data_IF_178058432461
#
_entry.id   IF_178058432461
#
_cell.length_a   1.000
_cell.length_b   1.000
_cell.length_c   1.000
_cell.angle_alpha   90.00
_cell.angle_beta   90.00
_cell.angle_gamma   90.00
#
_symmetry.space_group_name_H-M   'P 1'
#
loop_
_entity.id
_entity.type
_entity.pdbx_description
1 polymer ?
#
# COMPACT_ATOMS: atom_id res chain seq x y z
N UNK A 1 -20.47 3.62 17.84
CA UNK A 1 -19.23 3.44 16.49
C UNK A 1 -19.11 2.23 16.37
N UNK A 2 -19.14 1.83 15.11
CA UNK A 2 -18.92 0.59 14.28
C UNK A 2 -17.45 0.14 14.70
N UNK A 3 -17.68 -1.35 14.96
CA UNK A 3 -16.63 -1.97 15.04
C UNK A 3 -15.53 -2.40 14.39
N UNK A 4 -15.43 -2.00 13.56
CA UNK A 4 -14.39 -1.58 12.29
C UNK A 4 -13.95 0.13 12.40
N UNK A 5 -14.56 0.61 12.89
CA UNK A 5 -14.12 1.69 12.98
C UNK A 5 -12.80 2.43 13.47
N UNK A 6 -11.66 3.11 13.00
CA UNK A 6 -10.52 3.10 13.35
C UNK A 6 -10.24 4.55 14.28
N UNK A 7 -10.66 4.79 15.52
CA UNK A 7 -10.54 6.45 15.90
C UNK A 7 -9.18 6.82 15.48
N UNK A 8 -8.27 6.54 15.94
CA UNK A 8 -6.88 6.99 15.81
C UNK A 8 -6.50 7.15 14.26
N UNK A 9 -7.31 6.57 12.56
CA UNK A 9 -7.16 7.20 11.52
C UNK A 9 -7.59 8.70 11.29
N UNK A 10 -8.36 9.42 11.82
CA UNK A 10 -8.84 10.41 11.61
C UNK A 10 -7.31 11.75 11.90
N UNK A 11 -6.48 11.10 12.98
CA UNK A 11 -5.64 12.14 13.71
C UNK A 11 -3.97 11.86 12.09
N UNK A 12 -4.22 10.74 11.57
CA UNK A 12 -3.19 10.94 10.65
C UNK A 12 -3.50 10.92 9.17
N UNK A 13 -4.41 11.59 8.97
CA UNK A 13 -5.22 12.22 7.86
C UNK A 13 -4.04 13.35 7.17
N UNK A 14 -3.81 14.39 8.12
CA UNK A 14 -3.17 15.72 7.60
C UNK A 14 -2.14 14.84 7.26
N UNK A 15 -0.87 14.20 7.74
CA UNK A 15 -0.30 13.56 7.37
C UNK A 15 -0.35 12.83 5.85
N UNK A 16 -1.03 11.99 6.28
CA UNK A 16 -1.38 11.27 4.93
C UNK A 16 -1.40 12.47 3.28
N UNK A 17 -2.28 13.33 3.72
CA UNK A 17 -2.70 14.57 2.72
C UNK A 17 -1.30 15.03 2.37
N UNK A 18 -0.32 15.61 3.22
CA UNK A 18 0.82 16.02 3.14
C UNK A 18 1.68 15.32 2.33
N UNK A 19 1.95 13.66 2.38
CA UNK A 19 2.16 12.99 1.74
C UNK A 19 1.90 12.36 0.38
N UNK A 20 0.82 12.34 -0.10
CA UNK A 20 0.19 12.81 -1.34
C UNK A 20 0.24 13.97 -2.13
N UNK A 21 0.19 14.87 -1.20
CA UNK A 21 1.04 15.56 -2.21
C UNK A 21 1.96 16.11 -2.66
N UNK A 22 3.33 15.62 -1.96
CA UNK A 22 4.55 15.64 -1.99
C UNK A 22 5.01 14.33 -2.94
N UNK A 23 3.86 13.48 -3.11
CA UNK A 23 4.22 12.51 -4.16
C UNK A 23 3.61 12.93 -5.61
N UNK A 24 2.21 13.40 -5.21
CA UNK A 24 2.16 14.95 -6.88
C UNK A 24 3.18 15.43 -7.22
N UNK A 25 4.01 16.42 -6.13
CA UNK A 25 4.68 17.32 -6.91
C UNK A 25 5.57 16.88 -7.32
N UNK A 26 6.37 15.69 -7.07
CA UNK A 26 7.19 14.88 -6.92
C UNK A 26 7.48 13.97 -8.54
N UNK A 27 5.80 14.08 -9.22
CA UNK A 27 6.04 12.95 -10.19
C UNK A 27 5.94 11.42 -9.62
N UNK A 28 5.65 11.26 -8.41
CA UNK A 28 5.54 9.64 -8.01
C UNK A 28 3.98 9.41 -7.99
N UNK A 29 3.87 8.05 -8.67
CA UNK A 29 2.45 7.55 -8.85
C UNK A 29 2.01 6.91 -7.52
N UNK A 30 0.31 7.67 -7.13
CA UNK A 30 -0.46 7.21 -6.17
C UNK A 30 -1.63 6.18 -6.40
N UNK A 31 -1.46 5.74 -5.31
CA UNK A 31 -2.11 4.13 -5.07
C UNK A 31 -3.26 4.19 -4.52
N UNK A 32 -4.56 4.70 -4.63
CA UNK A 32 -5.63 4.21 -3.57
C UNK A 32 -5.95 2.77 -3.50
N UNK A 33 -5.65 2.30 -2.31
CA UNK A 33 -5.93 0.71 -2.33
C UNK A 33 -7.27 0.73 -0.97
N UNK A 34 -8.86 0.55 -1.02
CA UNK A 34 -9.96 0.56 -0.46
C UNK A 34 -10.20 -0.44 -0.40
N UNK A 35 -10.80 -1.08 0.52
CA UNK A 35 -11.92 -2.00 0.56
C UNK A 35 -13.65 -1.15 0.42
N UNK A 36 -14.15 -2.20 -0.54
CA UNK A 36 -15.77 -2.01 -0.94
C UNK A 36 -16.25 -3.28 -1.03
N UNK A 37 -17.54 -3.49 -0.34
CA UNK A 37 -18.47 -5.26 0.24
C UNK A 37 -19.64 -5.29 -1.09
N UNK A 38 -19.63 -5.80 -1.17
CA UNK A 38 -21.20 -6.36 -2.16
C UNK A 38 -22.17 -5.99 -0.87
N UNK A 39 -23.18 -5.93 -1.16
CA UNK A 39 -24.57 -5.45 -0.14
C UNK A 39 -24.91 -6.47 0.26
N UNK A 40 -25.09 -7.98 -0.67
CA UNK A 40 -25.18 -9.46 -0.11
C UNK A 40 -24.10 -9.98 1.17
N UNK A 41 -23.00 -9.41 1.19
CA UNK A 41 -21.83 -9.94 1.72
C UNK A 41 -21.13 -11.09 1.33
N UNK A 42 -21.67 -11.29 0.24
CA UNK A 42 -20.36 -12.25 -0.50
C UNK A 42 -19.17 -12.52 -0.44
N UNK A 43 -18.49 -11.28 -0.96
CA UNK A 43 -17.12 -10.95 -0.40
C UNK A 43 -16.20 -10.85 0.94
N UNK A 44 -17.35 -10.74 2.04
CA UNK A 44 -17.13 -10.34 3.55
C UNK A 44 -16.18 -11.36 3.91
N UNK A 45 -15.19 -11.07 4.67
CA UNK A 45 -14.35 -12.58 5.05
C UNK A 45 -14.95 -13.56 5.98
N UNK A 46 -15.31 -14.69 5.91
CA UNK A 46 -15.80 -15.63 7.27
C UNK A 46 -15.73 -14.68 7.98
N UNK A 47 -14.28 -14.94 8.87
CA UNK A 47 -14.24 -14.23 10.66
C UNK A 47 -14.72 -13.28 10.46
N UNK A 48 -15.13 -12.32 9.76
CA UNK A 48 -15.44 -10.92 9.98
C UNK A 48 -17.44 -10.90 9.83
N UNK A 49 -17.85 -11.97 9.02
CA UNK A 49 -19.28 -11.40 8.24
C UNK A 49 -20.23 -11.14 9.51
N UNK A 50 -20.06 -11.37 10.75
CA UNK A 50 -21.45 -11.86 11.50
C UNK A 50 -20.81 -10.18 12.29
N UNK A 51 -19.46 -9.99 12.05
CA UNK A 51 -19.15 -8.56 13.25
C UNK A 51 -19.82 -7.08 11.83
N UNK A 52 -19.13 -8.00 10.84
CA UNK A 52 -19.73 -6.52 9.49
C UNK A 52 -21.30 -6.31 9.55
N UNK A 53 -21.93 -7.74 9.61
CA UNK A 53 -23.33 -7.78 9.17
C UNK A 53 -24.41 -7.08 10.52
N UNK A 54 -23.97 -7.09 11.59
CA UNK A 54 -24.41 -6.74 12.87
C UNK A 54 -23.91 -5.17 13.03
N UNK A 55 -22.69 -4.62 12.47
CA UNK A 55 -22.16 -3.11 12.28
C UNK A 55 -22.82 -2.34 11.05
N UNK A 56 -24.21 -2.61 10.79
CA UNK A 56 -24.66 -1.99 9.58
C UNK A 56 -23.88 -2.19 7.94
N UNK A 57 -23.22 -3.15 8.06
CA UNK A 57 -22.87 -3.68 6.82
C UNK A 57 -21.46 -2.24 6.17
N UNK A 58 -20.41 -1.81 7.06
CA UNK A 58 -19.69 -0.73 6.79
C UNK A 58 -19.03 -0.95 5.36
N UNK A 59 -18.82 -0.17 5.10
CA UNK A 59 -18.30 -0.07 3.72
C UNK A 59 -18.59 -1.15 2.11
N UNK A 60 -19.47 -0.77 2.55
CA UNK A 60 -20.82 -1.55 1.25
C UNK A 60 -21.75 -0.38 1.01
N UNK A 61 -22.37 -0.25 -1.01
CA UNK A 61 -23.11 0.37 -1.03
C UNK A 61 -24.57 0.94 0.15
N UNK A 62 -24.78 0.17 0.74
CA UNK A 62 -26.11 0.01 1.56
C UNK A 62 -25.76 0.75 3.30
N UNK A 63 -24.20 0.98 3.21
CA UNK A 63 -23.74 1.58 4.47
C UNK A 63 -24.44 2.89 4.94
N UNK A 64 -24.36 3.51 5.99
CA UNK A 64 -24.16 5.06 6.64
C UNK A 64 -22.95 5.34 5.69
N UNK A 65 -23.06 7.11 5.42
CA UNK A 65 -22.32 7.63 5.01
C UNK A 65 -20.74 7.82 6.13
N UNK A 66 -21.07 7.72 7.23
CA UNK A 66 -19.87 7.60 8.52
C UNK A 66 -19.29 6.50 8.64
N UNK A 67 -19.93 5.15 7.87
CA UNK A 67 -19.22 3.89 7.61
C UNK A 67 -18.92 3.81 6.35
N UNK A 68 -18.20 4.50 5.81
CA UNK A 68 -18.13 3.94 4.23
C UNK A 68 -16.60 4.65 3.90
N UNK A 69 -16.49 4.32 2.03
CA UNK A 69 -15.67 3.74 1.95
C UNK A 69 -14.69 5.27 1.23
N UNK A 70 -15.74 6.30 1.41
CA UNK A 70 -15.27 7.61 0.82
C UNK A 70 -13.99 8.18 1.26
N UNK A 71 -13.42 8.70 0.75
CA UNK A 71 -11.93 9.11 0.78
C UNK A 71 -12.29 10.69 1.59
N UNK A 72 -11.41 11.13 2.98
CA UNK A 72 -11.14 12.09 3.48
C UNK A 72 -11.08 13.50 2.49
N UNK A 73 -12.14 14.72 2.73
CA UNK A 73 -11.84 15.83 1.45
C UNK A 73 -10.41 15.81 1.73
N UNK A 74 -9.61 16.19 2.51
CA UNK A 74 -8.30 16.81 2.48
C UNK A 74 -7.54 15.71 1.35
N UNK A 75 -8.11 14.39 0.83
CA UNK A 75 -7.49 13.83 -0.30
C UNK A 75 -7.95 13.98 -1.62
N UNK A 76 -6.66 14.86 -2.30
CA UNK A 76 -7.05 14.94 -3.70
C UNK A 76 -6.89 13.81 -4.45
N UNK A 77 -7.51 13.21 -4.89
CA UNK A 77 -7.55 12.26 -6.16
C UNK A 77 -7.31 13.05 -7.58
N UNK A 78 -6.21 12.83 -8.14
CA UNK A 78 -6.17 13.39 -9.44
C UNK A 78 -6.36 12.12 -10.70
N UNK A 79 -6.77 12.77 -11.74
CA UNK A 79 -6.95 12.10 -12.92
C UNK A 79 -5.90 10.41 -13.31
N UNK A 80 -4.62 11.09 -13.10
CA UNK A 80 -3.28 10.01 -13.09
C UNK A 80 -3.55 8.81 -12.14
N UNK A 81 -4.36 9.07 -10.86
CA UNK A 81 -3.93 8.36 -9.23
C UNK A 81 -5.03 7.08 -9.69
N UNK A 82 -4.56 6.17 -9.48
CA UNK A 82 -4.95 4.95 -9.07
C UNK A 82 -5.68 4.22 -8.67
N UNK A 83 -7.34 4.04 -8.37
CA UNK A 83 -8.34 3.44 -7.30
C UNK A 83 -8.37 2.51 -8.07
N UNK A 84 -8.00 1.08 -6.69
CA UNK A 84 -8.23 -0.39 -6.79
C UNK A 84 -8.89 -0.85 -5.63
N UNK A 85 -9.62 -1.51 -5.70
CA UNK A 85 -10.53 -2.08 -4.60
C UNK A 85 -10.25 -3.47 -4.37
N UNK A 86 -9.32 -3.66 -3.01
CA UNK A 86 -8.96 -4.94 -2.58
C UNK A 86 -9.89 -5.43 -1.66
N UNK A 87 -9.83 -7.00 -1.79
CA UNK A 87 -10.96 -8.20 -1.61
C UNK A 87 -10.31 -8.54 -0.51
N UNK A 88 -9.12 -8.53 0.28
CA UNK A 88 -8.40 -8.41 1.30
C UNK A 88 -7.46 -7.27 2.18
N UNK A 89 -6.77 -8.06 3.03
CA UNK A 89 -5.71 -7.05 3.95
C UNK A 89 -4.66 -6.61 2.92
N UNK A 90 -3.86 -7.24 2.04
CA UNK A 90 -2.65 -6.63 1.26
C UNK A 90 -3.51 -5.91 0.17
N UNK A 91 -2.97 -5.32 -0.33
CA UNK A 91 -3.01 -4.09 -1.53
C UNK A 91 -2.63 -5.02 -2.57
N UNK A 92 -1.64 -6.20 -2.39
CA UNK A 92 -1.35 -6.68 -3.34
C UNK A 92 -2.17 -8.19 -3.54
N UNK A 93 -3.09 -8.72 -2.60
CA UNK A 93 -3.83 -9.85 -2.81
C UNK A 93 -4.75 -10.41 -3.96
N UNK A 94 -4.83 -10.74 -4.93
CA UNK A 94 -5.77 -10.58 -6.11
C UNK A 94 -6.22 -9.16 -6.37
N UNK A 95 -5.43 -8.45 -6.23
CA UNK A 95 -5.66 -6.93 -7.41
C UNK A 95 -4.61 -7.25 -8.32
N UNK A 96 -4.59 -5.48 -8.90
CA UNK A 96 -4.00 -5.16 -10.46
C UNK A 96 -2.92 -4.64 -9.64
N UNK A 97 -2.39 -3.77 -8.28
CA UNK A 97 -0.91 -3.88 -7.75
C UNK A 97 0.23 -4.07 -8.40
N UNK A 98 0.53 -4.87 -8.06
CA UNK A 98 1.90 -5.92 -8.40
C UNK A 98 1.83 -5.46 -10.56
N UNK A 99 1.33 -5.35 -11.14
CA UNK A 99 1.08 -5.27 -12.72
C UNK A 99 1.29 -4.21 -13.08
N UNK A 100 0.67 -2.81 -12.23
CA UNK A 100 0.53 -1.39 -12.22
C UNK A 100 1.85 -0.89 -11.82
N UNK A 101 2.48 -1.22 -10.73
CA UNK A 101 3.77 -1.16 -10.35
C UNK A 101 4.96 -1.39 -11.16
N UNK A 102 4.71 -2.54 -11.68
CA UNK A 102 5.77 -2.99 -12.19
C UNK A 102 5.95 -2.53 -13.95
N UNK A 103 4.35 -2.71 -14.67
CA UNK A 103 4.50 -1.43 -15.76
C UNK A 103 5.11 -0.43 -15.83
N UNK A 104 4.70 0.76 -14.52
CA UNK A 104 5.36 1.97 -14.03
C UNK A 104 6.88 1.97 -13.53
N UNK A 105 7.68 1.09 -14.04
CA UNK A 105 8.98 0.16 -13.52
C UNK A 105 9.57 0.55 -11.99
N UNK A 106 8.31 0.40 -11.39
CA UNK A 106 8.72 0.92 -9.77
C UNK A 106 9.16 -0.40 -8.88
N UNK A 107 10.19 0.15 -8.40
CA UNK A 107 11.05 -0.89 -7.12
C UNK A 107 10.73 -0.81 -6.23
N UNK A 108 10.49 0.43 -5.46
CA UNK A 108 10.10 0.62 -4.36
C UNK A 108 8.93 1.36 -3.90
N UNK A 109 8.10 0.87 -2.84
CA UNK A 109 6.55 1.21 -2.53
C UNK A 109 7.04 2.04 -1.17
N UNK A 110 6.00 3.00 -1.03
CA UNK A 110 5.65 3.65 0.10
C UNK A 110 4.00 3.20 0.68
N UNK A 111 4.15 2.74 1.78
CA UNK A 111 2.89 2.06 2.11
C UNK A 111 2.20 3.47 3.34
N UNK A 112 1.26 4.01 4.01
CA UNK A 112 0.58 3.96 4.36
C UNK A 112 -1.29 4.25 4.57
N UNK A 113 -1.75 4.85 5.57
CA UNK A 113 -2.84 4.33 5.86
C UNK A 113 -2.96 3.18 7.34
N UNK A 114 -4.34 2.57 7.06
CA UNK A 114 -4.91 2.16 8.18
C UNK A 114 -5.21 0.55 7.79
N UNK A 115 -4.95 -0.47 8.95
CA UNK A 115 -4.54 -0.57 9.78
C UNK A 115 -3.06 -1.09 9.71
N UNK A 116 -2.04 -0.85 10.72
CA UNK A 116 -0.58 -1.21 10.76
C UNK A 116 -0.91 -2.88 10.76
N UNK A 117 -1.29 -3.40 11.90
CA UNK A 117 -1.45 -5.17 12.03
C UNK A 117 -1.88 -5.84 10.88
N UNK A 118 -2.83 -5.16 10.29
CA UNK A 118 -3.30 -5.82 9.03
C UNK A 118 -3.16 -5.25 7.50
N UNK A 119 -3.73 -4.36 6.94
CA UNK A 119 -3.73 -3.60 5.56
C UNK A 119 -2.10 -3.54 5.71
N UNK A 120 -1.31 -2.83 5.84
CA UNK A 120 -0.55 -2.06 6.12
C UNK A 120 0.73 -3.22 6.26
N UNK A 121 0.56 -4.25 7.36
CA UNK A 121 1.73 -5.21 7.25
C UNK A 121 1.32 -6.73 6.09
N UNK A 122 0.22 -6.91 5.63
CA UNK A 122 0.33 -7.75 4.82
C UNK A 122 0.81 -6.85 3.95
N UNK A 123 -0.03 -5.93 3.38
CA UNK A 123 1.33 -5.13 1.73
C UNK A 123 2.56 -5.29 1.97
N UNK A 124 3.17 -5.11 3.35
CA UNK A 124 4.20 -5.15 3.35
C UNK A 124 4.81 -6.32 3.15
N UNK A 125 4.14 -7.14 3.54
CA UNK A 125 4.93 -9.03 3.82
C UNK A 125 4.79 -9.32 1.90
N UNK A 126 3.40 -8.94 1.24
CA UNK A 126 3.73 -9.13 -0.13
C UNK A 126 4.40 -8.50 -0.61
N UNK A 127 4.52 -7.15 -0.51
CA UNK A 127 5.55 -6.18 -1.62
C UNK A 127 6.89 -6.75 -1.49
N UNK A 128 7.71 -7.18 0.18
CA UNK A 128 8.66 -8.11 0.23
C UNK A 128 8.88 -9.34 -0.98
N UNK A 129 7.74 -10.01 -0.69
CA UNK A 129 7.56 -11.63 -1.47
C UNK A 129 7.64 -11.36 -2.89
N UNK A 130 7.38 -9.92 -3.35
CA UNK A 130 7.37 -9.41 -5.03
C UNK A 130 8.70 -9.06 -5.40
N UNK A 131 9.71 -8.72 -4.98
CA UNK A 131 11.01 -7.96 -4.53
C UNK A 131 11.39 -6.34 -4.66
N UNK A 132 9.78 -5.71 -4.06
CA UNK A 132 9.78 -4.67 -3.74
C UNK A 132 10.54 -4.13 -2.19
N UNK A 133 11.25 -3.25 -2.53
CA UNK A 133 12.02 -2.70 -1.62
C UNK A 133 10.47 -1.42 -0.97
N UNK A 134 10.57 -1.79 0.55
CA UNK A 134 9.48 -1.28 1.33
C UNK A 134 9.94 -0.07 2.09
N UNK A 135 9.26 1.38 2.27
CA UNK A 135 9.00 2.01 3.11
C UNK A 135 7.33 2.55 3.89
N UNK A 136 7.57 2.45 5.37
CA UNK A 136 6.10 2.36 5.87
C UNK A 136 6.54 3.95 6.51
N UNK A 137 5.50 4.58 6.37
CA UNK A 137 5.14 6.57 6.40
C UNK A 137 4.69 6.09 8.41
N UNK A 138 5.51 6.25 9.27
CA UNK A 138 5.08 5.86 10.84
C UNK A 138 3.70 6.74 10.99
N UNK A 139 3.95 8.00 10.85
CA UNK A 139 3.01 9.09 10.66
C UNK A 139 1.71 9.07 10.21
N UNK A 140 2.04 8.44 9.19
CA UNK A 140 0.59 8.17 8.38
C UNK A 140 -0.07 7.06 8.07
N UNK A 141 0.20 6.05 9.50
CA UNK A 141 -0.16 5.00 9.75
C UNK A 141 -1.02 5.01 10.88
N UNK A 142 -1.87 4.48 11.27
CA UNK A 142 -2.53 4.00 12.67
C UNK A 142 -3.04 2.71 13.04
N UNK A 143 -3.65 2.04 13.71
CA UNK A 143 -4.08 0.89 14.45
C UNK A 143 -5.33 1.19 15.73
N UNK A 144 -5.55 0.20 15.88
CA UNK A 144 -6.85 0.10 16.74
C UNK A 144 -6.27 0.98 18.65
N UNK A 145 -5.35 0.70 18.71
CA UNK A 145 -4.95 1.32 20.12
C UNK A 145 -3.54 1.96 19.75
N UNK A 146 -2.92 3.01 20.18
CA UNK A 146 -1.81 3.35 20.48
C UNK A 146 -0.86 2.31 21.09
N UNK A 147 -1.24 1.38 22.41
CA UNK A 147 -0.05 0.21 22.21
C UNK A 147 0.14 -0.70 21.03
N UNK A 148 -0.91 -0.93 20.41
CA UNK A 148 -0.75 -1.79 19.36
C UNK A 148 0.20 -0.81 18.51
N UNK A 149 -0.05 0.39 18.11
CA UNK A 149 0.54 0.74 17.00
C UNK A 149 1.91 1.11 17.37
N UNK A 150 2.55 1.37 18.87
CA UNK A 150 3.90 1.57 19.44
C UNK A 150 4.55 0.36 18.83
N UNK A 151 3.81 -0.15 19.88
CA UNK A 151 5.01 -2.10 19.57
C UNK A 151 4.91 -2.33 18.00
N UNK A 152 4.12 -2.29 17.10
CA UNK A 152 4.25 -2.43 15.59
C UNK A 152 5.30 -1.70 14.60
N UNK A 153 5.73 -0.02 15.56
CA UNK A 153 6.66 0.94 14.93
C UNK A 153 7.94 0.85 15.55
N UNK A 154 8.00 0.14 16.32
CA UNK A 154 9.48 -0.65 16.71
C UNK A 154 9.63 -1.45 15.95
N UNK A 155 9.02 -2.64 15.34
CA UNK A 155 9.19 -3.76 14.86
C UNK A 155 9.60 -3.58 13.02
N UNK A 156 8.72 -2.23 12.98
CA UNK A 156 9.07 -1.79 11.30
C UNK A 156 9.92 -0.81 11.34
N UNK A 157 10.73 0.00 12.35
CA UNK A 157 11.38 1.30 12.36
C UNK A 157 12.81 1.14 12.76
N UNK A 158 13.61 0.01 11.86
CA UNK A 158 14.56 -0.16 11.22
C UNK A 158 14.96 0.69 9.96
N UNK A 159 14.30 1.09 8.79
CA UNK A 159 14.89 1.62 7.54
C UNK A 159 14.37 2.80 7.87
N UNK A 160 13.53 3.95 8.70
CA UNK A 160 13.39 4.84 8.60
C UNK A 160 14.02 6.15 8.18
N UNK A 161 15.42 5.99 9.07
CA UNK A 161 16.42 7.68 9.17
C UNK A 161 17.14 7.79 7.72
N UNK A 162 17.53 6.99 6.99
CA UNK A 162 17.92 7.39 5.73
C UNK A 162 17.45 7.39 4.58
N UNK A 163 16.00 7.34 4.48
CA UNK A 163 15.00 7.02 2.82
C UNK A 163 14.62 8.40 3.23
N UNK A 164 14.15 9.28 3.82
CA UNK A 164 13.58 10.26 4.08
C UNK A 164 13.87 11.17 3.46
N UNK A 165 15.44 11.29 3.59
CA UNK A 165 16.37 11.78 2.29
C UNK A 165 16.26 11.62 1.03
N UNK A 166 15.88 10.75 0.53
CA UNK A 166 16.07 10.20 -0.94
C UNK A 166 14.77 10.36 -1.80
N UNK A 167 14.15 10.24 -0.79
CA UNK A 167 12.23 10.79 -1.26
C UNK A 167 12.28 12.04 -1.91
N UNK A 168 12.96 13.13 -1.27
CA UNK A 168 13.11 14.56 -1.63
C UNK A 168 14.00 14.64 -2.47
N UNK A 169 14.07 13.68 -3.19
CA UNK A 169 15.18 13.87 -4.40
C UNK A 169 14.26 14.16 -5.78
N UNK A 170 14.74 14.83 -6.33
CA UNK A 170 13.87 15.02 -8.23
C UNK A 170 14.24 13.64 -8.72
N UNK A 171 13.06 12.98 -9.66
CA UNK A 171 12.83 11.73 -10.10
C UNK A 171 14.34 11.42 -11.17
N UNK A 172 14.53 12.73 -11.45
CA UNK A 172 15.75 12.72 -12.50
C UNK A 172 17.18 12.10 -11.81
N UNK A 173 17.02 12.34 -10.72
CA UNK A 173 18.09 11.80 -10.09
C UNK A 173 18.20 10.34 -9.47
N UNK A 174 17.56 9.59 -9.68
CA UNK A 174 17.61 7.81 -9.65
C UNK A 174 17.82 7.49 -10.94
N UNK A 175 19.12 7.17 -11.84
CA UNK A 175 19.42 6.12 -12.43
C UNK A 175 19.62 5.42 -11.56
N UNK A 176 18.98 3.36 -12.28
CA UNK A 176 19.21 2.57 -11.62
C UNK A 176 20.46 2.47 -11.81
N UNK A 177 21.15 1.94 -10.41
CA UNK A 177 22.24 0.89 -10.23
C UNK A 177 22.78 0.21 -11.54
N UNK A 178 23.44 0.48 -12.62
CA UNK A 178 23.35 -0.78 -13.91
C UNK A 178 24.28 -2.10 -13.67
N UNK A 179 23.17 -2.47 -12.91
CA UNK A 179 23.42 -4.18 -12.64
C UNK A 179 23.05 -5.06 -13.95
N UNK A 180 23.45 -4.59 -14.88
CA UNK A 180 23.38 -5.75 -16.14
C UNK A 180 24.26 -7.15 -15.54
N UNK A 181 23.43 -7.98 -14.87
CA UNK A 181 23.60 -9.23 -14.77
C UNK A 181 23.29 -10.07 -16.11
N UNK A 182 24.87 -10.13 -16.47
CA UNK A 182 24.88 -10.88 -17.94
C UNK A 182 24.59 -12.34 -17.34
N UNK A 183 23.88 -13.01 -17.52
CA UNK A 183 23.35 -14.60 -17.10
C UNK A 183 24.79 -15.23 -18.46
N UNK A 184 25.86 -15.34 -18.33
CA UNK A 184 26.41 -16.35 -19.28
C UNK A 184 25.21 -17.79 -19.66
N UNK A 185 24.81 -17.79 -20.94
CA UNK A 185 23.97 -18.17 -21.21
C UNK A 185 25.61 -20.24 -22.07
N UNK A 186 24.99 -21.21 -20.64
CA UNK A 186 26.42 -22.12 -21.20
C UNK A 186 26.41 -22.50 -22.75
N UNK A 187 24.92 -22.26 -23.52
CA UNK A 187 25.04 -23.01 -24.52
C UNK A 187 25.99 -22.12 -25.56
N UNK A 188 26.34 -21.05 -25.52
CA UNK A 188 26.86 -19.74 -25.69
C UNK A 188 28.83 -20.65 -26.66
N UNK A 189 29.11 -21.63 -25.83
CA UNK A 189 30.09 -21.98 -25.36
C UNK A 189 30.75 -23.06 -26.94
N UNK A 190 29.55 -23.70 -27.18
CA UNK A 190 29.95 -25.30 -28.46
C UNK A 190 29.86 -24.37 -29.49
N UNK A 191 29.32 -23.33 -29.72
CA UNK A 191 29.27 -23.10 -31.41
C UNK A 191 31.14 -22.70 -32.13
N UNK A 192 31.80 -22.61 -30.85
CA UNK A 192 33.18 -21.88 -31.91
C UNK A 192 33.82 -22.89 -31.90
N UNK A 193 33.67 -24.50 -31.59
CA UNK A 193 34.51 -25.05 -32.26
C UNK A 193 33.85 -26.20 -33.49
N UNK A 194 34.26 -25.56 -34.55
CA UNK A 194 33.61 -25.73 -36.03
C UNK A 194 34.74 -26.90 -36.44
N UNK A 195 33.74 -28.40 -36.79
CA UNK A 195 34.30 -29.45 -37.58
C UNK A 195 32.86 -29.59 -38.14
#
# INVERSE_FOLDING_TARGET
>A
ASPICIPSAAATVPACARAIDLCHAAGVPVVYATRHYRADGSDVEKCRYDVWFKGGKPLSEECAPEISDAFPPEFIVLPQDYCIVKPRFSAFFHTQVDLILRRLGVDTVILAGTTTPNCIRSSCYDALSLDYDVVVLSDCTSSVTDEVQRQRKRRLGRARKERERDLLRPATAMQPPGRSIRFDDPRSAAAEQGI
#
